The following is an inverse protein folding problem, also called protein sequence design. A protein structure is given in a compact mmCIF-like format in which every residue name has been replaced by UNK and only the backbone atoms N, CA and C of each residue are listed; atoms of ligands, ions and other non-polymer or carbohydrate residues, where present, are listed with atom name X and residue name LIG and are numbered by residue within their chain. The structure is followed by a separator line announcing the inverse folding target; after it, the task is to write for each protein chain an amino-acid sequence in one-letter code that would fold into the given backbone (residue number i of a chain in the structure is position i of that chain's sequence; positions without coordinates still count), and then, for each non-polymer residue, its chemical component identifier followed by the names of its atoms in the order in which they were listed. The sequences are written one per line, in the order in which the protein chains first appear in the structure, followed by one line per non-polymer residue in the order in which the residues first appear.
data_IF_692095217742
#
_entry.id   IF_692095217742
#
_cell.length_a   1.000
_cell.length_b   1.000
_cell.length_c   1.000
_cell.angle_alpha   90.00
_cell.angle_beta   90.00
_cell.angle_gamma   90.00
#
_symmetry.space_group_name_H-M   'P 1'
#
loop_
_entity.id
_entity.type
_entity.pdbx_description
1 polymer ?
#
# COMPACT_ATOMS: atom_id res chain seq x y z
N UNK A 1 26.27 44.48 5.89
CA UNK A 1 25.02 44.11 6.55
C UNK A 1 25.74 42.77 7.28
N UNK A 2 25.64 42.68 8.38
CA UNK A 2 26.61 41.54 9.44
C UNK A 2 26.22 40.09 9.03
N UNK A 3 26.94 39.61 8.49
CA UNK A 3 27.19 38.00 8.83
C UNK A 3 27.75 37.46 10.28
N UNK A 4 25.89 36.95 10.78
CA UNK A 4 26.36 36.76 12.22
C UNK A 4 27.16 35.79 12.43
N UNK A 5 28.18 35.86 12.87
CA UNK A 5 29.29 34.88 13.98
C UNK A 5 28.29 33.76 14.71
N UNK A 6 28.35 32.67 14.32
CA UNK A 6 28.06 31.67 15.78
C UNK A 6 29.08 30.44 15.42
N UNK A 7 30.05 30.99 16.56
CA UNK A 7 31.52 29.60 16.90
C UNK A 7 30.11 29.73 18.07
N UNK A 8 29.83 28.57 18.31
CA UNK A 8 29.56 27.69 19.20
C UNK A 8 29.56 26.31 19.08
N UNK A 9 30.71 25.93 20.17
CA UNK A 9 31.53 24.56 20.06
C UNK A 9 30.04 23.42 19.47
N UNK A 10 30.43 23.14 18.23
CA UNK A 10 29.66 22.18 17.65
C UNK A 10 30.35 20.62 18.07
N UNK A 11 29.43 20.77 19.03
CA UNK A 11 29.61 19.09 19.81
C UNK A 11 28.90 18.15 18.20
N UNK A 12 29.79 17.33 18.85
CA UNK A 12 29.77 15.86 17.96
C UNK A 12 28.69 15.46 18.24
N UNK A 13 27.97 15.59 17.02
CA UNK A 13 26.41 15.01 17.09
C UNK A 13 26.52 13.76 17.05
N UNK A 14 27.20 13.17 16.13
CA UNK A 14 27.12 11.78 16.14
C UNK A 14 28.04 10.76 17.09
N UNK A 15 29.03 11.24 17.97
CA UNK A 15 29.26 11.21 19.25
C UNK A 15 27.93 11.13 20.41
N UNK A 16 27.01 11.81 20.41
CA UNK A 16 26.21 11.99 21.38
C UNK A 16 25.15 11.22 21.11
N UNK A 17 25.21 10.89 19.66
CA UNK A 17 23.95 9.44 19.60
C UNK A 17 24.67 8.30 20.09
N UNK A 18 26.10 7.40 19.58
CA UNK A 18 26.58 6.56 20.03
C UNK A 18 26.89 6.69 21.67
N UNK A 19 26.46 7.84 22.26
CA UNK A 19 27.01 7.90 24.01
C UNK A 19 25.29 7.68 24.30
N UNK A 20 23.94 8.29 23.35
CA UNK A 20 22.57 7.75 23.77
C UNK A 20 22.04 6.28 23.45
N UNK A 21 22.63 5.79 22.57
CA UNK A 21 22.93 3.96 22.37
C UNK A 21 22.98 3.25 23.11
N UNK A 22 24.14 3.46 23.57
CA UNK A 22 24.75 2.73 25.01
C UNK A 22 24.16 2.83 25.87
N UNK A 23 23.05 3.47 26.45
CA UNK A 23 22.26 3.53 27.54
C UNK A 23 21.18 2.45 27.95
N UNK A 24 20.27 2.50 28.68
CA UNK A 24 19.13 1.88 29.03
C UNK A 24 18.06 2.64 28.28
N UNK A 25 17.17 2.22 27.58
CA UNK A 25 15.82 3.28 27.37
C UNK A 25 15.67 4.26 28.87
N UNK A 26 15.47 4.05 29.96
CA UNK A 26 14.91 4.75 30.86
C UNK A 26 16.13 6.16 30.61
N UNK A 27 17.27 5.82 30.69
CA UNK A 27 18.43 6.48 30.84
C UNK A 27 18.88 7.50 29.51
N UNK A 28 18.37 7.02 28.47
CA UNK A 28 18.41 7.84 27.37
C UNK A 28 17.36 8.49 27.49
N UNK A 29 15.75 8.13 28.16
CA UNK A 29 14.80 9.05 28.29
C UNK A 29 14.96 10.41 29.15
N UNK A 30 15.59 9.85 30.30
CA UNK A 30 16.66 10.44 31.16
C UNK A 30 17.54 11.76 30.84
N UNK A 31 17.92 11.12 30.05
CA UNK A 31 18.88 12.39 29.03
C UNK A 31 18.13 13.53 28.03
N UNK A 32 17.48 12.61 27.41
CA UNK A 32 16.37 13.57 26.42
C UNK A 32 15.49 14.71 27.22
N UNK A 33 14.58 14.49 28.69
CA UNK A 33 14.12 15.13 28.94
C UNK A 33 15.23 16.11 29.64
N UNK A 34 16.70 15.92 30.21
CA UNK A 34 17.46 17.03 30.52
C UNK A 34 18.02 18.12 29.20
N UNK A 35 18.04 17.63 28.02
CA UNK A 35 18.49 18.15 26.83
C UNK A 35 17.45 18.90 26.49
N UNK A 36 15.81 18.37 26.46
CA UNK A 36 14.54 19.21 25.69
C UNK A 36 13.68 19.89 26.45
N UNK A 37 13.65 19.07 27.71
CA UNK A 37 12.74 19.59 29.08
C UNK A 37 11.47 19.56 28.81
N UNK A 38 10.70 19.16 29.48
CA UNK A 38 9.75 18.10 29.54
C UNK A 38 8.66 18.91 28.41
N UNK A 39 7.57 17.88 27.90
CA UNK A 39 6.06 18.01 27.06
C UNK A 39 5.55 19.20 27.65
N UNK A 40 5.24 20.17 26.64
CA UNK A 40 4.61 21.61 26.61
C UNK A 40 2.64 21.38 27.10
N UNK A 41 2.39 19.82 26.88
CA UNK A 41 0.77 19.95 26.77
C UNK A 41 0.74 18.04 26.68
N UNK A 42 -0.41 17.43 26.70
CA UNK A 42 -0.60 16.44 26.59
C UNK A 42 -0.81 15.85 24.88
N UNK A 43 -0.50 14.58 24.95
CA UNK A 43 -0.44 14.33 23.77
C UNK A 43 -1.89 14.19 22.77
N UNK A 44 -3.05 13.59 23.70
CA UNK A 44 -4.45 14.15 23.08
C UNK A 44 -5.10 14.72 24.69
N UNK A 45 -6.24 15.43 24.12
CA UNK A 45 -7.27 16.27 24.90
C UNK A 45 -8.14 15.17 25.50
N UNK A 46 -7.58 15.36 27.06
CA UNK A 46 -8.52 14.26 27.95
C UNK A 46 -9.76 14.28 27.99
N UNK A 47 -11.09 15.43 27.83
CA UNK A 47 -12.19 15.47 27.47
C UNK A 47 -12.90 14.84 26.17
N UNK A 48 -11.87 14.87 24.88
CA UNK A 48 -12.01 14.20 23.75
C UNK A 48 -11.74 12.94 23.28
N UNK A 49 -10.75 12.90 24.63
CA UNK A 49 -10.18 11.36 24.69
C UNK A 49 -11.69 10.65 25.52
N UNK A 50 -11.79 10.84 26.65
CA UNK A 50 -12.87 10.34 27.06
C UNK A 50 -13.97 9.85 26.25
N UNK A 51 -14.68 11.02 25.50
CA UNK A 51 -15.74 11.11 24.41
C UNK A 51 -15.99 9.82 23.38
N UNK A 52 -14.00 9.74 23.15
CA UNK A 52 -13.80 8.24 21.52
C UNK A 52 -13.86 7.43 22.14
N UNK A 53 -13.66 6.85 23.28
CA UNK A 53 -13.51 5.62 24.38
C UNK A 53 -14.87 5.52 24.56
N UNK A 54 -15.83 6.45 24.63
CA UNK A 54 -16.88 6.41 24.95
C UNK A 54 -18.15 5.81 23.57
N UNK A 55 -17.45 6.23 22.29
CA UNK A 55 -17.80 6.31 21.03
C UNK A 55 -19.10 7.49 20.96
N UNK A 56 -18.25 8.61 21.40
CA UNK A 56 -19.49 9.73 20.82
C UNK A 56 -19.09 10.53 19.98
N UNK A 57 -17.70 10.23 19.51
CA UNK A 57 -17.06 11.12 18.73
C UNK A 57 -15.87 9.85 18.25
N UNK A 58 -15.68 10.12 16.23
CA UNK A 58 -14.68 8.93 15.74
C UNK A 58 -13.34 9.60 15.73
N UNK A 59 -13.37 10.34 15.89
CA UNK A 59 -11.76 11.22 16.18
C UNK A 59 -11.32 11.49 17.75
N UNK A 60 -9.82 11.59 18.41
CA UNK A 60 -9.33 12.22 19.36
C UNK A 60 -8.48 13.69 18.90
N UNK A 61 -8.77 14.67 19.82
CA UNK A 61 -8.30 16.12 19.48
C UNK A 61 -6.97 16.02 20.10
N UNK A 62 -5.87 16.39 19.22
CA UNK A 62 -4.55 16.45 19.84
C UNK A 62 -4.28 17.76 20.72
N UNK A 63 -2.95 17.47 21.78
CA UNK A 63 -2.94 18.74 22.32
C UNK A 63 -2.18 19.61 21.76
N UNK A 64 -1.05 20.77 22.85
CA UNK A 64 -0.10 21.50 21.61
C UNK A 64 0.73 20.94 22.03
N UNK A 65 1.58 19.89 21.69
CA UNK A 65 2.42 19.46 22.23
C UNK A 65 3.73 19.45 20.85
N UNK A 66 3.53 19.88 19.89
CA UNK A 66 4.13 19.53 18.91
C UNK A 66 5.12 20.70 19.01
N UNK A 67 6.79 20.53 18.32
CA UNK A 67 8.02 20.76 18.58
C UNK A 67 8.16 20.53 17.18
N UNK A 68 7.56 20.63 15.98
CA UNK A 68 8.56 19.79 14.58
C UNK A 68 9.23 20.96 13.71
N UNK A 69 8.28 22.61 14.45
CA UNK A 69 9.34 23.70 14.22
C UNK A 69 10.52 23.58 14.49
N UNK A 70 10.85 23.17 15.65
CA UNK A 70 12.41 22.89 16.25
C UNK A 70 12.82 21.66 15.56
N UNK A 71 12.26 20.98 14.92
CA UNK A 71 13.10 19.57 14.46
C UNK A 71 12.72 18.87 15.51
N UNK A 72 11.94 18.54 16.14
CA UNK A 72 11.72 17.81 17.51
C UNK A 72 10.14 16.82 17.55
N UNK A 73 10.57 15.73 17.19
CA UNK A 73 9.36 14.56 17.81
C UNK A 73 9.07 14.45 19.12
N UNK A 74 8.05 14.34 19.34
CA UNK A 74 7.49 14.22 20.60
C UNK A 74 7.24 12.62 20.56
N UNK A 75 7.64 11.38 21.49
CA UNK A 75 8.15 10.46 21.89
C UNK A 75 7.13 9.70 22.86
N UNK A 76 6.64 8.83 22.65
CA UNK A 76 5.90 8.54 24.18
C UNK A 76 6.65 7.61 25.13
N UNK A 77 6.68 7.59 26.24
CA UNK A 77 8.04 7.13 26.83
C UNK A 77 7.21 5.63 27.39
N UNK A 78 5.93 5.47 27.19
CA UNK A 78 5.21 4.11 27.19
C UNK A 78 4.91 3.06 26.16
N UNK A 79 5.59 3.82 25.34
CA UNK A 79 6.05 2.45 23.94
C UNK A 79 6.67 1.37 24.65
N UNK A 80 7.13 1.29 25.19
CA UNK A 80 7.98 -0.01 25.76
C UNK A 80 6.98 -0.73 26.10
N UNK A 81 5.56 -0.79 26.73
CA UNK A 81 4.13 -1.15 27.29
C UNK A 81 3.42 -1.62 26.01
N UNK A 82 3.35 -0.43 25.19
CA UNK A 82 2.53 -1.10 24.45
C UNK A 82 2.93 -0.03 22.47
N UNK A 83 2.08 -0.71 21.83
CA UNK A 83 2.14 -0.81 20.00
C UNK A 83 1.27 0.85 20.45
N UNK A 84 2.02 1.58 19.28
CA UNK A 84 1.20 2.45 18.55
C UNK A 84 0.27 3.53 19.19
N UNK A 85 0.17 3.58 20.29
CA UNK A 85 -0.14 4.65 21.56
C UNK A 85 -0.53 5.98 20.93
N UNK A 86 0.27 6.29 19.82
CA UNK A 86 -0.22 7.36 19.08
C UNK A 86 -1.13 7.19 18.47
N UNK A 87 -1.78 6.21 17.94
CA UNK A 87 -2.79 5.88 17.07
C UNK A 87 -4.11 5.53 17.71
N UNK A 88 -5.17 6.47 17.57
CA UNK A 88 -7.00 6.42 18.01
C UNK A 88 -7.29 5.20 17.84
N UNK A 89 -7.11 4.43 16.82
CA UNK A 89 -7.74 2.52 16.13
C UNK A 89 -6.63 2.22 17.62
N UNK A 90 -5.81 2.00 17.63
CA UNK A 90 -4.95 1.02 18.70
C UNK A 90 -5.73 1.67 20.09
N UNK A 91 -5.23 2.78 20.37
CA UNK A 91 -5.65 3.13 21.58
C UNK A 91 -7.06 2.84 22.15
N UNK A 92 -7.75 2.65 21.46
CA UNK A 92 -9.59 2.28 21.60
C UNK A 92 -9.11 0.77 21.51
N UNK A 93 -8.81 0.22 20.74
CA UNK A 93 -8.57 -1.53 20.61
C UNK A 93 -8.23 -2.43 22.19
N UNK A 94 -6.76 -1.78 22.13
CA UNK A 94 -6.46 -2.31 23.80
C UNK A 94 -6.60 -1.18 24.41
N UNK A 95 -7.66 -0.32 24.75
CA UNK A 95 -8.70 0.14 25.89
C UNK A 95 -7.50 0.70 26.88
N UNK A 96 -6.20 1.89 25.90
CA UNK A 96 -4.83 2.31 26.57
C UNK A 96 -5.32 3.37 27.66
N UNK A 97 -4.83 3.12 28.59
CA UNK A 97 -5.16 5.04 29.46
C UNK A 97 -5.41 6.16 29.49
N UNK A 98 -5.72 6.98 29.39
CA UNK A 98 -5.16 8.31 29.42
C UNK A 98 -4.06 8.67 29.98
N UNK A 99 -3.75 8.25 30.78
CA UNK A 99 -2.60 8.75 31.51
C UNK A 99 -1.47 8.22 31.23
N UNK A 100 -0.82 7.55 30.05
CA UNK A 100 0.12 7.36 29.28
C UNK A 100 -0.05 8.41 27.87
N UNK A 101 -1.05 9.42 27.96
CA UNK A 101 -1.20 10.48 26.91
C UNK A 101 -0.94 12.08 27.83
N UNK A 102 -0.78 11.74 28.74
CA UNK A 102 0.12 13.12 29.90
C UNK A 102 0.98 13.56 29.50
N UNK A 103 1.56 14.85 29.85
CA UNK A 103 2.65 15.54 29.19
C UNK A 103 3.95 14.76 30.23
N UNK A 104 4.25 14.47 31.07
CA UNK A 104 5.07 13.84 32.30
C UNK A 104 5.50 12.59 31.37
N UNK A 105 3.99 12.05 30.37
CA UNK A 105 4.57 10.57 29.79
C UNK A 105 5.50 10.72 28.48
N UNK A 106 5.87 12.07 28.07
CA UNK A 106 6.14 12.36 26.73
C UNK A 106 7.59 12.69 26.92
N UNK A 107 8.52 12.93 25.99
CA UNK A 107 9.50 13.15 25.67
C UNK A 107 9.74 13.88 24.24
N UNK A 108 10.58 15.22 24.33
CA UNK A 108 11.05 15.23 22.76
C UNK A 108 12.58 14.53 22.33
N UNK A 109 12.80 13.97 21.16
CA UNK A 109 14.20 13.84 20.34
C UNK A 109 13.89 14.09 18.93
N UNK A 110 15.14 14.31 18.29
CA UNK A 110 15.45 14.70 16.55
C UNK A 110 15.47 13.19 16.00
N UNK A 111 14.96 12.90 15.14
CA UNK A 111 14.82 11.63 14.46
C UNK A 111 15.79 10.55 14.79
N UNK A 112 17.33 11.15 14.88
CA UNK A 112 18.21 9.89 14.86
C UNK A 112 17.86 9.61 16.81
N UNK A 113 17.51 10.56 17.14
CA UNK A 113 17.37 10.05 19.01
C UNK A 113 16.01 9.15 18.89
N UNK A 114 15.26 9.57 18.21
CA UNK A 114 13.59 9.07 17.96
C UNK A 114 14.04 7.36 17.80
N UNK A 115 14.65 7.24 16.81
CA UNK A 115 15.60 6.25 16.23
C UNK A 115 16.11 4.82 17.01
N UNK A 116 17.13 5.50 17.97
CA UNK A 116 17.68 5.29 19.10
C UNK A 116 16.62 4.56 20.29
N UNK A 117 16.12 5.32 20.65
CA UNK A 117 14.98 5.10 21.77
C UNK A 117 14.03 3.89 21.10
N UNK A 118 13.16 4.26 19.99
CA UNK A 118 13.02 2.45 19.39
C UNK A 118 13.70 1.16 19.47
N UNK A 119 15.09 1.26 19.18
CA UNK A 119 16.19 0.08 19.13
C UNK A 119 16.47 -0.39 20.94
N UNK A 120 16.18 0.78 21.50
CA UNK A 120 16.52 0.74 22.89
C UNK A 120 15.26 -0.32 23.26
N UNK A 121 13.91 -0.04 23.19
CA UNK A 121 12.85 -0.27 23.50
C UNK A 121 12.96 -1.96 23.00
N UNK A 122 13.05 -1.99 22.21
CA UNK A 122 13.20 -3.34 21.30
C UNK A 122 14.36 -4.01 21.93
N UNK A 123 15.59 -3.72 22.26
CA UNK A 123 16.56 -4.58 22.62
C UNK A 123 16.07 -4.98 24.36
N UNK A 124 15.27 -3.92 24.80
CA UNK A 124 14.97 -4.44 26.41
C UNK A 124 13.61 -5.26 26.55
N UNK A 125 12.74 -5.49 25.26
CA UNK A 125 11.46 -5.87 25.40
C UNK A 125 11.67 -7.24 24.31
N UNK A 126 12.72 -7.86 23.68
CA UNK A 126 13.02 -8.61 22.85
C UNK A 126 12.21 -8.32 21.55
N UNK A 127 12.12 -7.39 21.15
CA UNK A 127 11.54 -7.11 19.77
C UNK A 127 9.70 -7.18 20.03
N UNK A 128 9.50 -7.30 21.08
CA UNK A 128 7.96 -6.88 21.25
C UNK A 128 7.26 -5.72 21.05
N UNK A 129 8.30 -4.56 21.31
CA UNK A 129 7.95 -3.34 21.41
C UNK A 129 9.28 -3.01 20.89
N UNK A 130 9.13 -1.24 20.06
CA UNK A 130 10.02 -0.34 19.78
C UNK A 130 9.93 -1.26 18.05
N UNK A 131 10.20 -2.44 17.50
CA UNK A 131 10.92 -2.97 16.75
C UNK A 131 10.28 -2.50 14.84
N UNK A 132 9.07 -2.79 15.30
CA UNK A 132 8.30 -2.04 13.97
C UNK A 132 8.02 -0.82 13.75
N UNK A 133 7.96 0.38 14.86
CA UNK A 133 8.67 1.51 14.77
C UNK A 133 9.87 2.06 14.15
N UNK A 134 10.99 1.10 15.06
CA UNK A 134 12.12 1.07 14.08
C UNK A 134 11.92 0.58 12.61
N UNK A 135 11.73 -0.56 12.46
CA UNK A 135 12.32 -1.23 10.64
C UNK A 135 11.50 -0.66 9.75
N UNK A 136 9.93 -0.34 10.04
CA UNK A 136 8.60 -0.04 8.94
C UNK A 136 9.01 1.28 8.40
N UNK A 137 9.72 2.19 9.82
CA UNK A 137 9.21 3.67 9.54
C UNK A 137 10.40 4.44 9.74
N UNK A 138 11.36 4.33 11.00
CA UNK A 138 12.12 5.39 11.17
C UNK A 138 13.13 4.94 10.43
N UNK A 139 14.06 3.83 10.39
CA UNK A 139 15.15 3.32 9.76
C UNK A 139 15.11 3.76 8.28
N UNK A 140 14.08 3.83 7.02
CA UNK A 140 13.76 3.66 5.81
C UNK A 140 13.91 5.07 5.82
N UNK A 141 13.21 5.68 6.86
CA UNK A 141 13.46 7.25 6.68
C UNK A 141 14.40 7.67 6.62
N UNK A 142 15.81 7.49 7.69
CA UNK A 142 17.19 7.86 7.83
C UNK A 142 18.09 7.35 6.34
N UNK A 143 17.46 5.89 5.92
CA UNK A 143 18.08 5.70 4.96
C UNK A 143 17.94 6.22 3.87
N UNK A 144 16.78 7.05 3.27
CA UNK A 144 15.99 7.66 2.41
C UNK A 144 16.48 9.63 2.22
N UNK A 145 16.61 9.96 3.60
CA UNK A 145 16.90 11.17 3.68
C UNK A 145 18.17 11.32 3.94
N UNK A 146 19.13 10.70 3.88
CA UNK A 146 21.12 10.53 4.64
C UNK A 146 21.88 9.70 3.42
N UNK A 147 20.90 8.73 3.57
CA UNK A 147 21.91 7.61 2.56
C UNK A 147 21.90 7.77 1.07
N UNK A 148 20.53 7.92 0.85
CA UNK A 148 19.37 8.16 -0.38
C UNK A 148 19.83 10.04 -0.94
N UNK A 149 20.43 10.36 0.14
CA UNK A 149 20.21 12.12 0.26
C UNK A 149 18.91 13.08 -0.56
N UNK A 150 17.81 12.44 -0.15
CA UNK A 150 16.44 12.71 -0.27
C UNK A 150 16.08 13.54 0.64
N UNK A 151 16.01 14.68 0.41
CA UNK A 151 15.35 16.18 1.13
C UNK A 151 14.12 15.98 1.12
N UNK A 152 13.18 16.15 2.15
CA UNK A 152 11.90 15.68 1.79
C UNK A 152 11.57 16.92 1.08
N UNK A 153 10.03 16.72 1.55
CA UNK A 153 9.28 18.08 0.44
C UNK A 153 8.56 19.31 1.78
N UNK A 154 8.07 19.02 2.80
CA UNK A 154 6.95 19.54 3.65
C UNK A 154 8.11 20.00 4.60
N UNK A 155 8.14 21.25 5.10
CA UNK A 155 8.93 22.39 5.27
C UNK A 155 9.20 21.75 6.94
N UNK A 156 8.34 21.89 7.68
CA UNK A 156 8.60 20.62 9.31
C UNK A 156 9.40 19.26 9.03
N UNK A 157 9.09 18.98 7.76
CA UNK A 157 10.32 17.39 8.06
C UNK A 157 11.52 17.92 7.14
N UNK A 158 11.73 19.29 6.47
CA UNK A 158 13.36 19.99 6.58
C UNK A 158 13.64 20.14 7.93
N UNK A 159 12.87 20.84 8.48
CA UNK A 159 13.80 21.40 9.83
C UNK A 159 13.64 20.15 10.71
N UNK A 160 13.44 19.07 10.45
CA UNK A 160 13.58 17.32 11.87
C UNK A 160 15.17 17.36 10.47
N UNK A 161 14.79 16.92 9.43
CA UNK A 161 16.28 16.36 8.12
C UNK A 161 17.15 17.55 8.90
N UNK A 162 18.02 18.48 8.84
CA UNK A 162 18.15 19.97 8.99
C UNK A 162 18.46 19.22 10.94
N UNK A 163 17.85 19.32 11.53
CA UNK A 163 18.22 19.21 13.24
C UNK A 163 18.87 18.02 13.22
N UNK A 164 18.83 17.10 12.17
CA UNK A 164 19.62 15.79 12.74
C UNK A 164 20.19 15.12 11.79
N UNK A 165 20.93 15.82 11.10
CA UNK A 165 21.13 15.59 9.97
C UNK A 165 23.11 14.98 10.28
N UNK A 166 23.06 13.87 9.22
CA UNK A 166 24.26 13.38 9.28
C UNK A 166 24.61 12.49 7.91
N UNK A 167 26.42 12.74 7.81
CA UNK A 167 26.71 12.24 6.43
C UNK A 167 26.34 10.72 6.25
N UNK A 168 26.26 10.78 4.78
CA UNK A 168 25.64 9.17 4.15
C UNK A 168 26.56 8.13 4.93
N UNK A 169 28.03 8.29 5.18
CA UNK A 169 28.63 7.53 5.72
C UNK A 169 28.50 7.33 7.82
N UNK A 170 28.15 8.44 7.84
CA UNK A 170 27.95 8.44 10.10
C UNK A 170 26.42 7.50 9.78
N UNK A 171 25.52 7.98 8.46
CA UNK A 171 24.33 7.07 8.42
C UNK A 171 24.14 6.05 8.87
N UNK A 172 25.45 5.05 7.89
CA UNK A 172 25.41 4.12 7.64
C UNK A 172 25.98 3.04 8.76
N UNK A 173 27.15 3.88 9.27
CA UNK A 173 27.69 3.56 10.56
C UNK A 173 26.69 3.47 12.15
N UNK A 174 26.00 4.61 12.01
CA UNK A 174 25.07 4.75 13.16
C UNK A 174 23.74 3.70 13.06
N UNK A 175 23.13 3.48 11.94
CA UNK A 175 22.47 2.37 11.53
C UNK A 175 22.99 0.49 11.88
N UNK A 176 24.38 0.70 11.23
CA UNK A 176 25.25 -0.51 11.88
C UNK A 176 24.72 -0.56 13.49
N UNK A 177 25.55 0.09 14.13
CA UNK A 177 25.65 -0.15 15.52
C UNK A 177 24.09 -0.23 16.11
N UNK A 178 23.19 0.31 15.47
CA UNK A 178 21.51 -0.04 16.00
C UNK A 178 21.09 -1.11 15.63
N UNK A 179 21.52 -1.97 14.45
CA UNK A 179 21.27 -3.37 14.36
C UNK A 179 21.96 -4.28 14.72
N UNK A 180 23.01 -4.21 15.18
CA UNK A 180 24.24 -4.93 15.65
C UNK A 180 23.58 -4.72 17.38
N UNK A 181 22.85 -3.92 17.76
CA UNK A 181 22.46 -3.79 18.87
C UNK A 181 21.41 -4.80 18.79
N UNK A 182 20.63 -5.15 18.36
CA UNK A 182 19.55 -6.22 17.97
C UNK A 182 19.85 -7.35 17.71
N UNK A 183 21.27 -7.73 17.32
CA UNK A 183 21.69 -8.88 17.14
C UNK A 183 21.22 -8.96 15.50
N UNK A 184 21.46 -7.77 14.62
CA UNK A 184 21.35 -7.59 13.59
C UNK A 184 22.83 -8.03 12.37
N UNK A 185 22.66 -7.70 11.46
CA UNK A 185 23.98 -7.23 10.28
C UNK A 185 23.30 -5.94 9.67
N UNK A 186 23.94 -4.84 9.00
CA UNK A 186 23.98 -3.85 8.29
C UNK A 186 25.05 -3.59 7.44
N UNK A 187 25.01 -2.74 6.74
CA UNK A 187 25.87 -2.72 5.73
C UNK A 187 27.32 -1.68 6.04
N UNK A 188 28.42 -1.68 5.65
CA UNK A 188 29.53 -0.90 6.44
C UNK A 188 30.03 0.16 5.39
N UNK A 189 29.31 0.39 4.71
CA UNK A 189 29.44 1.44 3.43
C UNK A 189 27.99 1.91 2.66
N UNK A 190 28.18 3.54 2.49
CA UNK A 190 27.08 3.28 1.90
C UNK A 190 27.01 3.11 -0.06
N UNK A 191 27.93 2.77 -0.23
CA UNK A 191 28.05 2.01 -1.62
C UNK A 191 27.68 0.53 -1.54
N UNK A 192 28.15 -0.36 -0.45
CA UNK A 192 27.45 -1.37 -0.18
C UNK A 192 25.98 -1.35 0.11
N UNK A 193 25.49 -0.54 0.53
CA UNK A 193 23.89 -0.17 0.87
C UNK A 193 23.23 0.11 -0.51
N UNK A 194 23.66 0.82 -1.60
CA UNK A 194 23.44 1.08 -3.07
C UNK A 194 23.19 0.23 -3.95
N UNK A 195 24.23 -0.57 -3.80
CA UNK A 195 24.80 -1.97 -4.53
C UNK A 195 23.51 -3.00 -4.56
N UNK A 196 23.09 -3.09 -2.85
CA UNK A 196 21.82 -3.83 -2.43
C UNK A 196 20.82 -3.51 -3.08
N UNK A 197 20.69 -2.14 -2.92
CA UNK A 197 18.96 -0.98 -3.48
C UNK A 197 18.92 -2.35 -4.48
N UNK A 198 20.12 -1.25 -5.66
CA UNK A 198 19.49 -1.40 -7.07
C UNK A 198 19.73 -2.94 -7.71
N UNK A 199 19.98 -3.88 -7.14
CA UNK A 199 20.00 -5.06 -7.38
C UNK A 199 18.50 -5.66 -7.21
N UNK A 200 17.98 -5.11 -5.88
CA UNK A 200 16.39 -5.96 -5.05
C UNK A 200 15.42 -4.76 -6.48
N UNK A 201 15.65 -3.77 -6.60
CA UNK A 201 14.78 -2.91 -7.69
C UNK A 201 15.04 -3.66 -9.19
N UNK A 202 15.89 -4.01 -9.61
CA UNK A 202 16.53 -4.94 -10.71
C UNK A 202 15.68 -6.38 -10.79
N UNK A 203 16.01 -7.00 -9.74
CA UNK A 203 15.13 -8.19 -9.51
C UNK A 203 13.40 -7.89 -9.13
N UNK A 204 13.15 -7.24 -8.56
CA UNK A 204 11.40 -6.51 -8.84
C UNK A 204 10.96 -6.14 -10.15
N UNK A 205 12.00 -5.22 -10.91
CA UNK A 205 11.46 -5.05 -12.70
C UNK A 205 11.57 -6.49 -13.18
N UNK A 206 12.29 -7.05 -13.05
CA UNK A 206 11.98 -8.57 -13.76
C UNK A 206 11.30 -9.10 -13.27
N UNK A 207 11.06 -9.13 -12.40
CA UNK A 207 9.84 -10.10 -11.67
C UNK A 207 8.79 -9.59 -12.38
N UNK A 208 8.46 -8.12 -12.39
CA UNK A 208 7.02 -7.68 -12.67
C UNK A 208 7.12 -7.59 -14.20
N UNK A 209 8.03 -7.99 -14.94
CA UNK A 209 8.35 -8.17 -16.52
C UNK A 209 7.67 -9.53 -17.16
N UNK A 210 8.54 -10.15 -15.95
CA UNK A 210 8.09 -11.67 -16.54
C UNK A 210 6.25 -12.18 -15.87
N UNK A 211 5.71 -11.36 -15.11
CA UNK A 211 4.33 -11.19 -15.10
C UNK A 211 3.23 -10.76 -16.10
N UNK A 212 3.73 -9.89 -16.28
CA UNK A 212 3.78 -9.26 -17.49
C UNK A 212 3.51 -9.61 -19.27
N UNK A 213 4.59 -10.55 -19.15
CA UNK A 213 4.62 -11.46 -20.72
C UNK A 213 3.89 -12.57 -20.56
N UNK A 214 4.01 -13.45 -18.56
CA UNK A 214 2.89 -14.39 -18.57
C UNK A 214 1.54 -14.31 -18.97
N UNK A 215 1.27 -12.72 -18.62
CA UNK A 215 -0.06 -12.48 -18.25
C UNK A 215 -0.56 -11.84 -19.92
N UNK A 216 0.27 -11.75 -21.38
CA UNK A 216 0.28 -11.44 -22.31
C UNK A 216 0.01 -12.89 -23.08
N UNK A 217 1.11 -13.77 -22.48
CA UNK A 217 0.66 -15.12 -22.77
C UNK A 217 -0.85 -15.76 -22.68
N UNK A 218 -0.97 -15.57 -21.45
CA UNK A 218 -2.52 -16.15 -21.47
C UNK A 218 -3.73 -15.53 -22.05
N UNK A 219 -3.41 -14.37 -22.07
CA UNK A 219 -4.40 -14.12 -22.79
C UNK A 219 -4.38 -13.50 -24.55
N UNK A 220 -3.50 -13.99 -24.74
CA UNK A 220 -3.22 -14.77 -26.44
C UNK A 220 -3.81 -16.20 -26.49
N UNK A 221 -3.05 -16.98 -25.54
CA UNK A 221 -3.58 -18.60 -25.30
C UNK A 221 -5.47 -18.59 -25.23
N UNK A 222 -5.92 -17.95 -24.22
CA UNK A 222 -6.79 -17.74 -24.39
C UNK A 222 -7.99 -17.22 -25.43
N UNK A 223 -8.18 -16.25 -26.26
CA UNK A 223 -8.25 -15.96 -27.15
C UNK A 223 -8.35 -17.10 -28.57
N UNK A 224 -7.07 -18.08 -28.63
CA UNK A 224 -6.93 -18.82 -29.70
C UNK A 224 -7.32 -20.18 -29.27
N UNK A 225 -8.11 -20.52 -28.12
CA UNK A 225 -8.85 -21.29 -27.51
C UNK A 225 -10.26 -21.05 -28.01
N UNK A 226 -10.60 -19.39 -27.65
CA UNK A 226 -12.56 -19.07 -28.36
C UNK A 226 -12.23 -19.34 -29.47
N UNK A 227 -11.49 -18.90 -30.17
CA UNK A 227 -11.68 -18.79 -31.84
C UNK A 227 -11.65 -20.59 -32.32
N UNK A 228 -10.88 -21.39 -31.31
CA UNK A 228 -11.13 -23.37 -31.73
C UNK A 228 -12.20 -23.34 -31.40
N UNK A 229 -12.87 -22.96 -30.31
CA UNK A 229 -13.76 -23.20 -30.05
C UNK A 229 -15.02 -22.85 -30.83
N UNK A 230 -15.05 -21.31 -31.00
CA UNK A 230 -15.85 -21.16 -31.80
C UNK A 230 -16.07 -21.80 -33.63
N UNK A 231 -14.59 -22.03 -34.10
CA UNK A 231 -14.70 -23.13 -35.22
C UNK A 231 -15.11 -24.27 -35.32
N UNK A 232 -14.76 -25.00 -34.09
CA UNK A 232 -15.43 -26.00 -33.63
C UNK A 232 -17.23 -26.25 -33.85
N UNK A 233 -17.83 -25.21 -32.91
CA UNK A 233 -19.15 -25.00 -32.96
C UNK A 233 -19.80 -24.96 -34.56
N UNK A 234 -18.84 -24.16 -35.44
CA UNK A 234 -19.32 -23.71 -36.50
C UNK A 234 -19.64 -25.17 -37.61
N UNK A 235 -18.34 -25.84 -37.25
CA UNK A 235 -18.41 -27.42 -38.16
C UNK A 235 -19.47 -28.00 -37.58
N UNK A 236 -19.82 -28.07 -36.20
CA UNK A 236 -20.79 -28.88 -35.61
C UNK A 236 -22.26 -28.44 -36.03
N UNK A 237 -22.72 -27.22 -36.49
CA UNK A 237 -23.60 -26.59 -37.24
C UNK A 237 -24.01 -26.79 -38.22
N UNK A 238 -22.75 -26.88 -39.02
CA UNK A 238 -22.74 -26.85 -40.52
C UNK A 238 -23.55 -28.66 -41.12
N UNK A 239 -22.37 -29.41 -40.38
CA UNK A 239 -22.62 -30.88 -40.27
C UNK A 239 -24.16 -31.30 -39.86
N UNK A 240 -24.95 -30.63 -39.10
CA UNK A 240 -26.40 -30.39 -38.80
C UNK A 240 -26.97 -29.97 -39.86
N UNK A 241 -26.91 -28.75 -40.27
CA UNK A 241 -27.44 -27.97 -41.21
C UNK A 241 -26.46 -27.92 -42.33
N UNK A 242 -26.35 -28.85 -43.31
CA UNK A 242 -25.39 -28.39 -44.44
C UNK A 242 -25.71 -27.43 -45.57
N UNK A 243 -27.25 -27.40 -46.04
CA UNK A 243 -27.84 -25.91 -47.04
C UNK A 243 -27.16 -24.84 -46.15
N UNK A 244 -27.44 -24.61 -45.11
CA UNK A 244 -27.11 -23.45 -44.10
C UNK A 244 -25.61 -22.48 -44.50
N UNK A 245 -24.46 -23.30 -44.98
CA UNK A 245 -23.46 -22.79 -45.54
C UNK A 245 -23.42 -22.00 -46.66
N UNK A 246 -24.19 -22.80 -47.49
CA UNK A 246 -24.45 -22.05 -48.67
C UNK A 246 -24.94 -20.80 -48.14
N UNK A 247 -26.37 -20.44 -47.62
CA UNK A 247 -27.03 -19.33 -47.33
C UNK A 247 -26.34 -18.63 -46.76
N UNK A 248 -25.11 -18.85 -46.08
CA UNK A 248 -24.85 -17.85 -45.44
C UNK A 248 -25.58 -17.53 -43.62
N UNK A 249 -26.20 -18.99 -43.18
CA UNK A 249 -26.65 -19.01 -41.79
C UNK A 249 -25.88 -20.10 -41.31
N UNK A 250 -25.80 -19.18 -39.72
CA UNK A 250 -24.79 -20.06 -39.10
C UNK A 250 -25.13 -20.10 -37.24
N UNK A 251 -24.65 -20.81 -36.87
CA UNK A 251 -25.25 -21.08 -34.92
C UNK A 251 -25.48 -19.48 -34.52
N UNK A 252 -24.44 -18.66 -34.72
CA UNK A 252 -24.51 -17.13 -33.96
C UNK A 252 -25.48 -16.42 -35.51
N UNK A 253 -26.15 -16.38 -36.12
CA UNK A 253 -27.16 -15.45 -37.15
C UNK A 253 -28.23 -15.29 -35.63
N UNK A 254 -28.21 -14.00 -36.31
CA UNK A 254 -29.64 -13.59 -35.22
C UNK A 254 -30.61 -14.00 -35.31
N UNK A 255 -31.51 -14.21 -34.11
CA UNK A 255 -32.56 -14.65 -34.13
C UNK A 255 -33.45 -14.30 -35.01
N UNK A 256 -34.07 -13.07 -35.24
CA UNK A 256 -34.69 -12.26 -36.15
C UNK A 256 -34.48 -12.41 -37.39
N UNK A 257 -33.35 -12.82 -38.01
CA UNK A 257 -32.95 -13.07 -39.09
C UNK A 257 -33.37 -14.18 -39.89
N UNK A 258 -33.44 -15.21 -38.36
CA UNK A 258 -33.99 -16.91 -39.10
C UNK A 258 -35.58 -16.70 -39.11
N UNK A 259 -36.18 -15.86 -38.15
CA UNK A 259 -37.78 -15.49 -38.69
C UNK A 259 -37.86 -15.01 -39.86
N UNK A 260 -37.24 -13.77 -40.35
CA UNK A 260 -37.79 -12.97 -41.43
C UNK A 260 -37.46 -14.08 -42.66
N UNK A 261 -36.27 -14.81 -42.63
CA UNK A 261 -36.13 -16.08 -43.48
C UNK A 261 -37.27 -16.98 -43.41
N UNK A 262 -37.50 -17.27 -41.87
CA UNK A 262 -38.79 -18.57 -42.02
C UNK A 262 -39.94 -17.90 -42.71
N UNK A 263 -40.15 -16.91 -42.37
CA UNK A 263 -41.24 -15.96 -43.04
C UNK A 263 -41.59 -16.10 -44.66
N UNK A 264 -40.45 -15.57 -44.66
CA UNK A 264 -40.16 -15.67 -46.55
C UNK A 264 -40.38 -17.06 -47.23
N UNK A 265 -39.91 -17.97 -46.81
CA UNK A 265 -39.68 -19.24 -47.43
C UNK A 265 -40.94 -19.86 -46.83
N UNK A 266 -41.75 -19.82 -46.16
CA UNK A 266 -42.73 -20.73 -45.46
C UNK A 266 -44.15 -19.89 -45.20
N UNK A 267 -44.02 -18.89 -44.71
CA UNK A 267 -45.32 -18.13 -43.90
C UNK A 267 -45.57 -16.66 -44.63
N UNK A 268 -45.33 -16.57 -45.87
CA UNK A 268 -45.82 -15.27 -46.35
C UNK A 268 -47.22 -15.40 -46.38
N UNK A 269 -47.54 -16.31 -47.09
CA UNK A 269 -49.37 -16.03 -47.23
C UNK A 269 -50.29 -16.65 -46.15
N UNK A 270 -49.51 -17.10 -45.15
CA UNK A 270 -50.70 -16.89 -43.66
C UNK A 270 -50.55 -16.60 -42.78
N UNK A 271 -49.36 -14.94 -42.58
CA UNK A 271 -49.19 -14.00 -41.85
C UNK A 271 -49.21 -12.54 -42.82
N UNK A 272 -49.72 -11.58 -42.12
CA UNK A 272 -49.59 -10.25 -42.69
C UNK A 272 -48.83 -9.59 -43.16
N UNK A 273 -47.98 -9.78 -42.13
CA UNK A 273 -46.40 -8.87 -42.05
C UNK A 273 -45.32 -10.22 -41.12
N UNK A 274 -43.90 -9.58 -41.42
CA UNK A 274 -42.77 -10.38 -40.59
C UNK A 274 -43.02 -9.56 -39.34
N UNK A 275 -43.34 -8.91 -39.13
CA UNK A 275 -44.12 -7.81 -37.61
C UNK A 275 -44.56 -8.82 -36.52
N UNK A 276 -45.67 -9.28 -37.29
CA UNK A 276 -47.01 -10.17 -36.87
C UNK A 276 -46.40 -11.00 -36.81
N UNK A 277 -45.51 -12.00 -37.19
CA UNK A 277 -44.92 -13.45 -37.36
C UNK A 277 -44.02 -13.07 -36.25
N UNK A 278 -43.15 -12.61 -36.31
CA UNK A 278 -41.87 -12.56 -35.01
C UNK A 278 -42.62 -12.38 -33.80
N UNK A 279 -44.04 -11.42 -33.93
CA UNK A 279 -44.84 -11.76 -32.16
C UNK A 279 -45.31 -12.92 -31.86
N UNK A 280 -45.39 -13.47 -33.25
CA UNK A 280 -45.83 -15.13 -32.57
C UNK A 280 -44.92 -15.88 -32.25
N UNK A 281 -43.87 -15.61 -33.14
CA UNK A 281 -42.71 -16.73 -32.91
C UNK A 281 -41.84 -15.91 -31.59
N UNK A 282 -42.15 -15.28 -30.93
CA UNK A 282 -41.81 -14.96 -29.98
C UNK A 282 -41.11 -15.93 -28.80
N UNK A 283 -42.01 -16.90 -28.08
CA UNK A 283 -41.81 -17.68 -27.51
C UNK A 283 -41.01 -19.00 -27.77
N UNK A 284 -40.30 -18.86 -28.88
CA UNK A 284 -40.24 -20.10 -29.80
C UNK A 284 -38.68 -19.70 -29.17
N UNK A 285 -38.15 -20.87 -28.92
CA UNK A 285 -36.35 -20.77 -28.77
C UNK A 285 -35.96 -21.47 -30.34
N UNK A 286 -34.65 -20.53 -30.53
CA UNK A 286 -33.75 -20.24 -31.65
C UNK A 286 -33.55 -21.34 -32.53
N UNK A 287 -33.33 -22.46 -31.35
CA UNK A 287 -32.96 -23.89 -32.07
C UNK A 287 -34.35 -24.89 -32.79
N UNK A 288 -34.99 -24.56 -32.33
CA UNK A 288 -36.86 -24.59 -33.16
C UNK A 288 -37.20 -24.21 -34.02
N UNK A 289 -36.59 -23.23 -34.00
CA UNK A 289 -36.56 -22.04 -35.70
C UNK A 289 -36.06 -22.50 -36.44
N UNK A 290 -34.83 -22.79 -36.49
CA UNK A 290 -33.65 -23.23 -37.22
C UNK A 290 -33.86 -24.57 -37.71
N UNK A 291 -33.95 -25.25 -36.78
CA UNK A 291 -34.66 -26.80 -37.60
C UNK A 291 -35.63 -26.66 -38.57
N UNK A 292 -36.85 -25.90 -38.49
CA UNK A 292 -37.91 -25.88 -39.37
C UNK A 292 -37.73 -24.85 -40.12
N UNK A 293 -36.64 -23.97 -40.27
CA UNK A 293 -36.60 -23.06 -41.40
C UNK A 293 -35.61 -24.40 -42.31
N UNK A 294 -34.70 -25.14 -41.61
CA UNK A 294 -34.21 -26.26 -42.43
C UNK A 294 -34.76 -27.11 -43.36
N UNK A 295 -35.93 -27.54 -42.58
CA UNK A 295 -36.88 -28.30 -42.87
C UNK A 295 -37.58 -27.80 -43.95
N UNK A 296 -37.92 -26.34 -44.22
CA UNK A 296 -38.74 -25.55 -45.06
C UNK A 296 -37.75 -25.81 -46.24
N UNK A 297 -36.67 -25.23 -46.03
CA UNK A 297 -35.33 -25.06 -47.46
C UNK A 297 -35.05 -26.19 -47.52
N UNK A 298 -35.07 -27.78 -47.25
CA UNK A 298 -35.17 -28.87 -48.03
C UNK A 298 -36.08 -29.71 -48.79
N UNK A 299 -37.56 -28.82 -48.22
CA UNK A 299 -38.72 -29.37 -48.94
C UNK A 299 -39.31 -28.24 -50.04
N UNK A 300 -38.44 -27.51 -50.04
CA UNK A 300 -38.18 -26.23 -51.50
C UNK A 300 -37.07 -26.78 -52.98
#
# INVERSE_FOLDING_TARGET
MSMSKKGELQVDTYKEYKELLSKTYDKAVDCLLQKYGPAQDDYFREKSYQRFMAGEIKNITKGKFSRTDEGLYCHHIDEKNYLNISDQSFVKTNKISFDYQRKDRLVYCNLIEHTILHVLISKETSSEFGYLGYEVFLKPIIEEWYIEKKIPYPQWMKTCYDKSFLTPEESVHILKEMQKTLGMSYFSTPYEFHEKKRRTIEEVKATKRKWEEEDKKRTIEAKEEEIRMIKKKTEEFYQTYPKFKELNISFDTPRQKVIAMLFDCKYSDIYQSKKEFDLVMKPIIKDKLLKELYTALESS
#
